data_IF_880079160078
#
_entry.id   IF_880079160078
#
_cell.length_a   1.000
_cell.length_b   1.000
_cell.length_c   1.000
_cell.angle_alpha   90.00
_cell.angle_beta   90.00
_cell.angle_gamma   90.00
#
_symmetry.space_group_name_H-M   'P 1'
#
loop_
_entity.id
_entity.type
_entity.pdbx_description
1 polymer ?
#
# COMPACT_ATOMS: atom_id res chain seq x y z
N UNK A 1 -7.62 11.36 -3.66
CA UNK A 1 -6.42 11.15 -4.60
C UNK A 1 -5.43 11.30 -3.60
N UNK A 2 -5.02 12.65 -3.11
CA UNK A 2 -3.55 12.88 -2.10
C UNK A 2 -3.68 11.97 -0.71
N UNK A 3 -5.44 11.25 -0.05
CA UNK A 3 -4.84 10.92 1.16
C UNK A 3 -4.26 9.46 0.76
N UNK A 4 -4.96 8.91 -0.24
CA UNK A 4 -4.48 7.41 0.02
C UNK A 4 -3.36 6.95 -0.77
N UNK A 5 -2.54 8.16 -1.51
CA UNK A 5 -1.23 8.05 -1.59
C UNK A 5 -0.53 8.27 -0.60
N UNK A 6 -0.67 9.01 0.21
CA UNK A 6 -0.16 9.29 1.42
C UNK A 6 -0.06 8.69 2.58
N UNK A 7 -1.05 8.02 2.76
CA UNK A 7 -1.35 6.98 4.10
C UNK A 7 -0.57 5.62 3.10
N UNK A 8 -0.47 5.48 1.86
CA UNK A 8 0.58 4.12 1.25
C UNK A 8 1.68 4.48 1.98
N UNK A 9 2.27 5.47 1.26
CA UNK A 9 3.45 6.20 2.26
C UNK A 9 4.06 6.25 3.23
N UNK A 10 2.84 6.09 4.49
CA UNK A 10 3.10 6.25 5.62
C UNK A 10 3.14 4.72 5.67
N UNK A 11 2.31 3.72 5.42
CA UNK A 11 2.50 2.27 5.59
C UNK A 11 3.73 1.93 5.03
N UNK A 12 4.07 2.16 3.67
CA UNK A 12 5.23 1.20 3.24
C UNK A 12 6.70 1.99 3.75
N UNK A 13 6.60 3.32 4.78
CA UNK A 13 7.36 3.59 5.87
C UNK A 13 7.15 2.52 6.90
N UNK A 14 6.49 2.65 7.44
CA UNK A 14 5.66 1.59 8.84
C UNK A 14 6.68 0.21 8.12
N UNK A 15 6.15 -0.39 7.41
CA UNK A 15 6.63 -1.80 7.25
C UNK A 15 7.81 -2.37 6.82
N UNK A 16 8.68 -1.04 6.28
CA UNK A 16 10.08 -0.97 6.02
C UNK A 16 11.08 -0.58 7.86
N UNK A 17 10.25 -0.06 8.42
CA UNK A 17 10.96 0.16 9.94
C UNK A 17 10.77 -1.70 10.46
N UNK A 18 9.79 -1.77 10.42
CA UNK A 18 9.36 -3.68 11.01
C UNK A 18 10.43 -4.82 10.18
N UNK A 19 10.64 -4.51 9.10
CA UNK A 19 12.01 -5.06 8.79
C UNK A 19 13.09 -5.17 9.19
N UNK A 20 13.71 -3.99 9.47
CA UNK A 20 14.72 -3.47 10.12
C UNK A 20 14.78 -4.02 11.50
N UNK A 21 13.89 -3.80 12.29
CA UNK A 21 13.42 -4.29 13.27
C UNK A 21 13.95 -6.00 13.47
N UNK A 22 12.98 -6.67 12.66
CA UNK A 22 13.04 -8.10 12.56
C UNK A 22 14.61 -8.75 12.18
N UNK A 23 14.90 -7.77 11.34
CA UNK A 23 16.60 -7.81 10.95
C UNK A 23 17.67 -8.06 12.23
N UNK A 24 17.63 -6.90 13.23
CA UNK A 24 17.89 -6.65 14.16
C UNK A 24 17.77 -7.43 15.66
N UNK A 25 16.68 -8.10 15.90
CA UNK A 25 16.15 -8.43 16.53
C UNK A 25 15.91 -9.92 16.00
N UNK A 26 16.68 -10.59 15.35
CA UNK A 26 16.15 -11.99 15.02
C UNK A 26 15.16 -12.71 14.62
N UNK A 27 14.71 -13.59 14.59
CA UNK A 27 13.46 -14.71 14.91
C UNK A 27 12.47 -14.44 16.13
N UNK A 28 11.64 -13.28 15.68
CA UNK A 28 9.75 -12.83 16.08
C UNK A 28 8.76 -13.04 15.56
N UNK A 29 8.07 -14.15 16.17
CA UNK A 29 6.99 -13.86 15.46
C UNK A 29 5.83 -12.73 15.86
N UNK A 30 5.96 -11.76 17.00
CA UNK A 30 5.23 -10.96 16.93
C UNK A 30 5.40 -10.13 15.40
N UNK A 31 7.20 -9.62 15.30
CA UNK A 31 7.27 -8.72 14.21
C UNK A 31 7.04 -9.48 12.55
N UNK A 32 7.05 -10.80 12.83
CA UNK A 32 6.39 -11.17 11.45
C UNK A 32 4.59 -11.44 11.56
N UNK A 33 4.04 -11.65 12.40
CA UNK A 33 2.33 -11.17 11.98
C UNK A 33 2.40 -9.50 12.11
N UNK A 34 3.11 -8.69 12.50
CA UNK A 34 3.11 -7.33 11.86
C UNK A 34 3.65 -6.50 10.75
N UNK A 35 4.30 -7.85 9.98
CA UNK A 35 4.79 -8.05 8.77
C UNK A 35 3.31 -8.19 7.87
N UNK A 36 2.80 -9.57 8.35
CA UNK A 36 2.16 -9.68 7.52
C UNK A 36 0.54 -8.67 7.68
N UNK A 37 0.44 -8.31 8.59
CA UNK A 37 -0.61 -7.44 8.55
C UNK A 37 -0.86 -6.18 7.48
N UNK A 38 0.54 -5.82 7.39
CA UNK A 38 1.37 -4.22 7.15
C UNK A 38 1.37 -4.59 5.94
N UNK A 39 1.40 -5.63 5.13
CA UNK A 39 1.02 -6.68 3.65
C UNK A 39 0.19 -6.76 3.22
N UNK A 40 -1.25 -7.12 3.96
CA UNK A 40 -2.75 -6.98 3.79
C UNK A 40 -3.06 -5.89 3.82
N UNK A 41 -2.51 -4.66 3.99
CA UNK A 41 -3.45 -3.22 4.00
C UNK A 41 -2.89 -2.91 2.85
N UNK A 42 -1.31 -2.75 2.88
CA UNK A 42 -0.44 -2.37 1.63
C UNK A 42 -1.26 -2.73 0.24
N UNK A 43 -1.89 -4.49 0.01
CA UNK A 43 -2.56 -4.84 -1.08
C UNK A 43 -3.66 -3.99 -1.15
N UNK A 44 -4.71 -4.26 0.25
CA UNK A 44 -5.96 -3.42 0.15
C UNK A 44 -5.57 -2.17 -0.18
N UNK A 45 -5.19 -1.32 -0.13
CA UNK A 45 -5.47 -0.10 -0.63
C UNK A 45 -4.41 0.29 -2.08
N UNK A 46 -3.77 -0.81 -2.54
CA UNK A 46 -2.87 -0.53 -3.71
C UNK A 46 -4.81 -1.13 -4.83
N UNK A 47 -5.44 -1.93 -4.47
CA UNK A 47 -6.52 -2.65 -5.05
C UNK A 47 -7.14 -1.45 -5.13
N UNK A 48 -7.50 -0.81 -3.89
CA UNK A 48 -8.78 0.56 -3.58
C UNK A 48 -8.76 1.57 -4.36
N UNK A 49 -7.19 1.70 -4.66
CA UNK A 49 -6.47 2.63 -5.54
C UNK A 49 -6.68 2.66 -7.28
N UNK A 50 -6.17 1.31 -7.77
CA UNK A 50 -6.47 0.91 -8.80
C UNK A 50 -7.74 0.54 -8.97
N UNK A 51 -8.86 0.01 -8.07
CA UNK A 51 -10.38 0.29 -8.60
C UNK A 51 -10.62 1.60 -8.82
N UNK A 52 -10.36 2.67 -7.74
CA UNK A 52 -10.80 4.06 -7.81
C UNK A 52 -10.41 4.75 -9.46
N UNK A 53 -9.17 4.35 -9.89
CA UNK A 53 -8.36 5.06 -11.26
C UNK A 53 -9.36 4.30 -11.94
N UNK A 54 -9.51 3.05 -12.39
CA UNK A 54 -10.83 2.48 -13.03
C UNK A 54 -11.42 2.48 -13.60
N UNK A 55 -12.80 3.01 -12.66
CA UNK A 55 -13.60 3.88 -12.16
C UNK A 55 -13.99 5.36 -12.95
N UNK A 56 -12.98 6.05 -12.75
CA UNK A 56 -12.72 7.18 -12.97
C UNK A 56 -13.31 7.52 -14.81
N UNK A 57 -14.64 8.32 -15.04
CA UNK A 57 -15.33 7.95 -16.36
C UNK A 57 -14.22 9.42 -17.01
N UNK A 58 -13.23 10.58 -16.56
CA UNK A 58 -12.95 11.75 -17.02
C UNK A 58 -11.30 10.56 -17.62
N UNK A 59 -10.59 9.82 -16.68
CA UNK A 59 -9.89 8.97 -17.52
C UNK A 59 -10.02 8.19 -18.67
N UNK A 60 -10.88 7.28 -18.44
CA UNK A 60 -11.60 6.62 -19.76
C UNK A 60 -11.89 7.34 -20.97
N UNK A 61 -12.26 8.84 -21.04
CA UNK A 61 -13.03 9.65 -21.87
C UNK A 61 -11.89 10.50 -22.70
N UNK A 62 -10.39 10.55 -21.92
CA UNK A 62 -9.30 11.52 -22.85
C UNK A 62 -8.70 10.17 -23.86
N UNK A 63 -8.91 8.80 -23.99
CA UNK A 63 -8.41 7.90 -24.62
C UNK A 63 -9.37 7.43 -26.32
N UNK A 64 -10.52 7.60 -26.05
CA UNK A 64 -11.42 8.43 -27.17
C UNK A 64 -11.58 9.78 -28.28
N UNK A 65 -10.77 9.99 -28.17
CA UNK A 65 -10.18 11.27 -29.18
C UNK A 65 -8.98 11.06 -29.53
N UNK A 66 -8.30 10.34 -29.91
CA UNK A 66 -6.81 10.74 -30.85
C UNK A 66 -7.41 9.88 -32.78
#
# INVERSE_FOLDING_TARGET
>A
MKTDEEHLATLLNWRNRIVLLRILAGASADLDDMLRIADHKIAELVNRHQVNIALDPWQKAGVAHA
#
